data_IF_775150582756
#
_entry.id   IF_775150582756
#
_cell.length_a   1.000
_cell.length_b   1.000
_cell.length_c   1.000
_cell.angle_alpha   90.00
_cell.angle_beta   90.00
_cell.angle_gamma   90.00
#
_symmetry.space_group_name_H-M   'P 1'
#
loop_
_entity.id
_entity.type
_entity.pdbx_description
1 polymer ?
#
# COMPACT_ATOMS: atom_id res chain seq x y z
N UNK A 1 29.11 -23.68 -21.49
CA UNK A 1 29.48 -22.56 -21.50
C UNK A 1 28.65 -21.38 -22.72
N UNK A 2 29.16 -21.78 -24.01
CA UNK A 2 29.25 -21.12 -24.92
C UNK A 2 27.28 -20.76 -25.38
N UNK A 3 27.11 -22.73 -25.66
CA UNK A 3 25.58 -22.63 -26.12
C UNK A 3 24.29 -21.86 -25.17
N UNK A 4 24.32 -21.88 -24.03
CA UNK A 4 23.70 -20.92 -23.35
C UNK A 4 23.67 -19.30 -23.46
N UNK A 5 24.84 -18.77 -23.37
CA UNK A 5 24.69 -17.33 -23.98
C UNK A 5 24.79 -16.62 -25.23
N UNK A 6 24.55 -18.08 -25.97
CA UNK A 6 23.77 -17.82 -27.60
C UNK A 6 22.39 -17.50 -27.58
N UNK A 7 21.85 -18.09 -26.50
CA UNK A 7 20.06 -18.53 -26.28
C UNK A 7 19.61 -17.09 -26.15
N UNK A 8 20.69 -16.53 -24.82
CA UNK A 8 20.25 -15.03 -24.01
C UNK A 8 20.05 -14.33 -25.23
N UNK A 9 20.92 -14.41 -26.21
CA UNK A 9 20.72 -12.89 -27.13
C UNK A 9 19.64 -13.68 -28.47
N UNK A 10 19.46 -14.57 -28.92
CA UNK A 10 18.34 -14.85 -29.89
C UNK A 10 17.23 -15.55 -29.57
N UNK A 11 16.81 -15.98 -28.57
CA UNK A 11 14.96 -16.22 -28.54
C UNK A 11 14.33 -15.73 -28.95
N UNK A 12 12.48 -15.86 -29.20
CA UNK A 12 12.10 -14.72 -29.79
C UNK A 12 11.26 -14.05 -28.33
N UNK A 13 11.10 -12.94 -28.73
CA UNK A 13 10.19 -11.59 -27.84
C UNK A 13 9.27 -11.53 -28.28
N UNK A 14 8.17 -11.50 -27.10
CA UNK A 14 7.15 -11.96 -27.13
C UNK A 14 7.11 -10.05 -26.30
N UNK A 15 5.92 -9.16 -26.38
CA UNK A 15 5.87 -8.34 -25.61
C UNK A 15 4.54 -7.86 -25.18
N UNK A 16 3.90 -7.58 -23.94
CA UNK A 16 2.66 -6.60 -23.54
C UNK A 16 2.23 -6.03 -23.41
N UNK A 17 1.42 -4.84 -22.98
CA UNK A 17 0.86 -3.81 -22.28
C UNK A 17 0.51 -3.99 -20.90
N UNK A 18 0.47 -2.50 -20.13
CA UNK A 18 0.36 -3.21 -18.92
C UNK A 18 -1.08 -3.63 -18.26
N UNK A 19 -2.16 -2.46 -18.89
CA UNK A 19 -3.27 -3.61 -18.97
C UNK A 19 -3.21 -4.95 -18.70
N UNK A 20 -2.58 -5.80 -19.76
CA UNK A 20 -2.71 -6.90 -19.80
C UNK A 20 -2.02 -7.62 -18.73
N UNK A 21 -0.89 -7.06 -19.00
CA UNK A 21 0.52 -7.89 -17.84
C UNK A 21 -0.38 -8.11 -16.61
N UNK A 22 -1.41 -7.05 -15.80
CA UNK A 22 -1.75 -6.91 -14.72
C UNK A 22 -3.05 -8.14 -14.27
N UNK A 23 -3.11 -9.05 -15.55
CA UNK A 23 -4.03 -9.87 -15.71
C UNK A 23 -3.77 -11.17 -14.31
N UNK A 24 -5.19 -11.79 -13.47
CA UNK A 24 -4.83 -12.84 -12.82
C UNK A 24 -3.94 -14.19 -13.51
N UNK A 25 -4.16 -13.89 -14.77
CA UNK A 25 -3.03 -14.97 -15.44
C UNK A 25 -1.40 -15.24 -15.11
N UNK A 26 -1.46 -13.95 -15.31
CA UNK A 26 0.49 -13.74 -15.34
C UNK A 26 1.07 -13.35 -14.22
N UNK A 27 2.02 -14.37 -14.26
CA UNK A 27 3.32 -14.18 -13.07
C UNK A 27 4.30 -13.34 -13.46
N UNK A 28 3.87 -11.81 -12.97
CA UNK A 28 5.28 -10.63 -12.71
C UNK A 28 6.27 -11.53 -12.28
N UNK A 29 7.50 -10.86 -13.28
CA UNK A 29 8.98 -11.25 -12.58
C UNK A 29 9.75 -10.07 -12.78
N UNK A 30 10.06 -9.51 -11.65
CA UNK A 30 11.06 -8.39 -11.19
C UNK A 30 12.47 -8.38 -11.37
N UNK A 31 13.03 -8.20 -12.69
CA UNK A 31 14.53 -9.01 -12.77
C UNK A 31 15.63 -7.57 -12.23
N UNK A 32 15.40 -6.14 -11.68
CA UNK A 32 15.78 -5.15 -11.27
C UNK A 32 16.29 -6.17 -10.27
N UNK A 33 17.09 -4.64 -9.28
CA UNK A 33 18.17 -5.26 -8.10
C UNK A 33 17.16 -5.43 -6.78
N UNK A 34 17.62 -5.88 -5.76
CA UNK A 34 16.52 -6.05 -4.94
C UNK A 34 16.53 -4.53 -3.69
N UNK A 35 17.00 -3.86 -4.08
CA UNK A 35 16.70 -2.14 -3.77
C UNK A 35 15.77 -1.48 -4.35
N UNK A 36 15.94 -2.04 -5.96
CA UNK A 36 14.99 -1.60 -6.72
C UNK A 36 13.40 -1.79 -6.82
N UNK A 37 13.72 -3.31 -6.33
CA UNK A 37 12.22 -3.51 -5.70
C UNK A 37 11.74 -3.33 -4.78
N UNK A 38 12.63 -3.18 -3.62
CA UNK A 38 12.23 -2.66 -2.06
C UNK A 38 11.48 -0.84 -2.56
N UNK A 39 12.13 -0.47 -3.11
CA UNK A 39 12.26 1.17 -3.46
C UNK A 39 10.28 1.42 -4.01
N UNK A 40 10.60 0.36 -4.90
CA UNK A 40 8.73 -0.01 -5.80
C UNK A 40 8.53 -0.87 -6.50
N UNK A 41 7.66 -1.99 -6.33
CA UNK A 41 7.13 -2.73 -7.01
C UNK A 41 5.84 -2.72 -7.74
N UNK A 42 5.87 -3.39 -8.92
CA UNK A 42 4.22 -4.19 -9.43
C UNK A 42 3.73 -4.69 -8.00
N UNK A 43 2.76 -4.42 -7.67
CA UNK A 43 2.02 -5.28 -6.51
C UNK A 43 1.99 -7.27 -6.57
N UNK A 44 2.25 -7.98 -5.93
CA UNK A 44 2.44 -9.36 -6.26
C UNK A 44 3.29 -9.91 -7.38
N UNK A 45 4.29 -9.19 -7.78
CA UNK A 45 5.48 -9.52 -8.72
C UNK A 45 6.10 -10.24 -7.54
N UNK A 46 7.23 -10.80 -8.17
CA UNK A 46 8.23 -11.80 -7.43
C UNK A 46 10.08 -11.01 -7.51
N UNK A 47 10.41 -11.06 -7.39
CA UNK A 47 12.14 -10.15 -7.63
C UNK A 47 13.06 -11.66 -7.58
N UNK A 48 13.49 -11.40 -8.92
CA UNK A 48 14.60 -12.49 -9.50
C UNK A 48 15.75 -11.32 -9.90
N UNK A 49 16.65 -10.64 -9.41
CA UNK A 49 17.25 -9.72 -9.91
C UNK A 49 18.65 -10.71 -10.73
N UNK A 50 18.83 -9.56 -12.07
CA UNK A 50 19.69 -10.20 -12.78
C UNK A 50 21.00 -9.69 -12.29
N UNK A 51 20.93 -8.94 -11.86
CA UNK A 51 22.51 -8.26 -10.97
C UNK A 51 22.17 -7.70 -9.57
N UNK A 52 22.84 -7.85 -9.21
CA UNK A 52 22.99 -6.98 -7.01
C UNK A 52 23.40 -5.67 -7.96
N UNK A 53 23.31 -4.55 -6.79
CA UNK A 53 23.26 -3.11 -6.75
C UNK A 53 24.83 -2.67 -7.23
N UNK A 54 25.62 -3.19 -6.88
CA UNK A 54 27.28 -2.88 -7.35
C UNK A 54 26.97 -3.34 -9.01
N UNK A 55 26.56 -4.15 -9.19
CA UNK A 55 26.56 -4.88 -10.53
C UNK A 55 26.46 -4.14 -11.52
N UNK A 56 24.87 -3.92 -11.13
CA UNK A 56 23.61 -3.11 -11.88
C UNK A 56 24.69 -1.55 -11.52
N UNK A 57 25.09 -1.04 -10.85
CA UNK A 57 25.58 0.33 -11.36
C UNK A 57 26.60 0.22 -12.03
N UNK A 58 27.85 -0.16 -11.67
CA UNK A 58 29.23 -0.59 -13.26
C UNK A 58 28.66 -0.82 -14.17
N UNK A 59 27.31 -1.86 -14.67
CA UNK A 59 27.01 -1.99 -16.24
C UNK A 59 26.43 -0.68 -16.58
N UNK A 60 25.88 0.01 -15.34
CA UNK A 60 25.00 1.28 -15.79
C UNK A 60 26.23 2.33 -15.77
N UNK A 61 27.63 2.52 -15.48
CA UNK A 61 28.42 3.15 -15.84
C UNK A 61 29.34 3.39 -17.14
N UNK A 62 29.16 1.86 -17.70
CA UNK A 62 29.77 1.27 -18.39
C UNK A 62 29.26 1.74 -19.81
N UNK A 63 27.51 1.76 -19.39
CA UNK A 63 27.04 2.26 -20.27
C UNK A 63 26.56 3.60 -20.94
N UNK A 64 26.98 4.38 -20.24
CA UNK A 64 27.13 5.88 -20.22
C UNK A 64 28.22 6.35 -20.57
N UNK A 65 29.33 5.64 -20.40
CA UNK A 65 30.87 6.35 -20.48
C UNK A 65 31.41 5.41 -21.59
N UNK A 66 31.28 4.31 -21.63
CA UNK A 66 32.07 3.29 -23.10
C UNK A 66 31.16 3.29 -24.23
N UNK A 67 29.69 2.96 -23.63
CA UNK A 67 28.66 2.28 -24.90
C UNK A 67 27.89 1.35 -24.56
N UNK A 68 27.47 0.22 -25.63
CA UNK A 68 26.48 -0.49 -25.22
C UNK A 68 27.06 -1.76 -25.14
N UNK A 69 27.78 -1.62 -26.29
CA UNK A 69 28.25 -3.25 -26.43
C UNK A 69 29.56 -3.31 -25.33
N UNK A 70 30.31 -2.60 -24.58
CA UNK A 70 30.99 -2.73 -23.55
C UNK A 70 30.01 -3.28 -22.49
N UNK A 71 28.79 -2.41 -22.13
CA UNK A 71 27.97 -2.87 -21.22
C UNK A 71 27.26 -4.22 -21.66
N UNK A 72 26.99 -4.84 -22.62
CA UNK A 72 26.02 -5.85 -22.78
C UNK A 72 27.54 -7.39 -22.33
N UNK A 73 28.59 -7.15 -22.75
CA UNK A 73 29.77 -7.64 -22.81
C UNK A 73 30.37 -7.83 -21.58
N UNK A 74 30.25 -6.65 -20.51
CA UNK A 74 30.47 -7.48 -19.44
C UNK A 74 29.43 -7.58 -18.38
N UNK A 75 28.48 -7.43 -18.63
CA UNK A 75 27.41 -7.93 -18.03
C UNK A 75 26.77 -9.26 -18.47
N UNK A 76 27.32 -9.94 -19.37
CA UNK A 76 27.08 -10.95 -20.16
C UNK A 76 28.31 -11.85 -19.42
N UNK A 77 29.27 -11.31 -18.92
CA UNK A 77 30.33 -12.14 -18.63
C UNK A 77 29.86 -12.00 -16.73
N UNK A 78 29.16 -11.44 -15.97
CA UNK A 78 28.58 -11.31 -14.72
C UNK A 78 27.57 -12.69 -14.57
N UNK A 79 26.43 -12.56 -15.72
CA UNK A 79 25.28 -12.98 -15.37
C UNK A 79 25.80 -14.97 -15.87
N UNK A 80 26.76 -14.99 -17.19
CA UNK A 80 26.57 -16.40 -17.76
C UNK A 80 27.03 -17.50 -16.21
N UNK A 81 28.15 -17.51 -15.06
CA UNK A 81 28.41 -18.41 -14.23
C UNK A 81 27.25 -18.37 -13.65
N UNK A 82 26.00 -17.42 -13.54
CA UNK A 82 24.91 -17.44 -12.15
C UNK A 82 23.47 -17.94 -13.33
N UNK A 83 23.64 -18.21 -14.52
CA UNK A 83 22.62 -18.25 -15.34
C UNK A 83 21.78 -19.63 -15.02
N UNK A 84 22.63 -20.62 -14.63
CA UNK A 84 21.58 -21.80 -14.40
C UNK A 84 21.08 -22.01 -12.64
N UNK A 85 21.78 -21.29 -11.81
CA UNK A 85 21.25 -20.69 -11.05
C UNK A 85 20.26 -19.86 -10.90
N UNK A 86 20.54 -18.89 -11.54
CA UNK A 86 18.70 -18.25 -11.92
C UNK A 86 17.72 -18.56 -12.79
N UNK A 87 18.04 -19.55 -13.57
CA UNK A 87 16.78 -20.44 -13.98
C UNK A 87 16.25 -21.55 -13.56
N UNK A 88 17.06 -21.98 -11.96
CA UNK A 88 16.31 -23.03 -11.24
C UNK A 88 15.44 -22.00 -10.21
N UNK A 89 15.75 -21.09 -10.01
CA UNK A 89 14.76 -20.23 -9.21
C UNK A 89 13.63 -20.39 -10.06
N UNK A 90 12.89 -19.99 -11.35
CA UNK A 90 11.76 -19.55 -12.02
C UNK A 90 11.68 -21.06 -12.53
N UNK A 91 12.16 -22.02 -12.61
CA UNK A 91 11.56 -23.60 -12.66
C UNK A 91 10.11 -23.58 -11.88
N UNK A 92 9.95 -23.19 -11.03
CA UNK A 92 8.28 -23.98 -9.76
C UNK A 92 7.65 -23.16 -10.70
N UNK A 93 7.83 -22.24 -11.98
CA UNK A 93 6.52 -21.23 -12.44
C UNK A 93 6.68 -21.63 -13.95
N UNK A 94 7.26 -22.86 -14.53
CA UNK A 94 7.67 -22.85 -15.95
C UNK A 94 6.22 -23.41 -16.73
N UNK A 95 5.38 -23.71 -16.03
CA UNK A 95 3.87 -23.92 -15.87
C UNK A 95 3.06 -22.79 -16.78
N UNK A 96 3.37 -21.60 -15.71
CA UNK A 96 3.03 -20.26 -15.93
C UNK A 96 3.47 -19.34 -16.85
N UNK A 97 2.24 -18.02 -17.32
CA UNK A 97 2.73 -17.20 -18.42
C UNK A 97 3.37 -16.45 -17.42
N UNK A 98 4.51 -16.23 -18.08
CA UNK A 98 5.70 -15.28 -16.91
C UNK A 98 5.74 -13.94 -17.79
N UNK A 99 5.57 -12.78 -17.28
CA UNK A 99 5.87 -11.56 -17.65
C UNK A 99 6.73 -11.07 -16.91
N UNK A 100 7.98 -10.48 -17.67
CA UNK A 100 9.24 -10.04 -17.42
C UNK A 100 9.25 -8.51 -17.25
N UNK A 101 9.81 -8.04 -16.20
CA UNK A 101 10.06 -6.62 -16.43
C UNK A 101 11.09 -5.88 -15.57
N UNK A 102 11.74 -4.97 -16.33
CA UNK A 102 12.75 -4.25 -15.64
C UNK A 102 12.72 -3.06 -15.38
N UNK A 103 13.17 -1.74 -15.21
CA UNK A 103 13.05 -0.21 -15.36
C UNK A 103 12.06 0.24 -15.98
N UNK A 104 12.42 -0.16 -17.41
CA UNK A 104 12.24 0.71 -18.63
C UNK A 104 12.15 -0.05 -19.84
N UNK A 105 11.57 -1.65 -19.47
CA UNK A 105 11.37 -2.61 -20.74
C UNK A 105 12.81 -2.32 -21.37
N UNK A 106 14.03 -2.36 -20.73
CA UNK A 106 15.80 -2.22 -21.43
C UNK A 106 16.03 -3.98 -21.95
N UNK A 107 17.21 -3.41 -21.81
CA UNK A 107 18.26 -5.00 -21.65
C UNK A 107 17.99 -6.04 -21.06
N UNK A 108 18.30 -5.38 -19.61
CA UNK A 108 17.75 -6.42 -18.82
C UNK A 108 16.62 -7.37 -18.47
N UNK A 109 15.23 -6.74 -18.60
CA UNK A 109 14.26 -7.96 -19.43
C UNK A 109 14.19 -8.43 -20.36
N UNK A 110 14.51 -7.49 -21.81
CA UNK A 110 14.84 -8.57 -22.86
C UNK A 110 15.72 -9.42 -23.26
N UNK A 111 16.57 -10.00 -22.35
CA UNK A 111 17.77 -10.72 -22.61
C UNK A 111 17.15 -11.87 -21.49
N UNK A 112 16.29 -11.67 -20.47
CA UNK A 112 15.78 -12.36 -19.74
C UNK A 112 14.69 -13.46 -20.41
N UNK A 113 13.47 -12.48 -20.94
CA UNK A 113 12.85 -13.11 -21.69
C UNK A 113 13.26 -13.56 -23.04
N UNK A 114 13.84 -13.97 -23.52
CA UNK A 114 14.75 -14.45 -24.92
C UNK A 114 15.29 -15.90 -24.20
N UNK A 115 15.93 -16.05 -23.44
CA UNK A 115 16.51 -16.57 -22.35
C UNK A 115 15.45 -17.57 -22.11
N UNK A 116 14.59 -17.10 -21.06
CA UNK A 116 13.47 -18.11 -20.88
C UNK A 116 13.11 -19.14 -21.68
N UNK A 117 12.51 -18.02 -23.40
CA UNK A 117 12.09 -18.18 -24.04
C UNK A 117 12.66 -19.62 -24.49
N UNK A 118 13.86 -19.47 -24.87
CA UNK A 118 14.46 -20.49 -25.65
C UNK A 118 14.92 -21.83 -24.67
N UNK A 119 14.36 -21.55 -23.20
CA UNK A 119 14.39 -22.78 -22.59
C UNK A 119 13.02 -23.75 -21.90
N UNK A 120 11.97 -22.75 -22.76
CA UNK A 120 11.05 -23.65 -22.47
C UNK A 120 10.05 -22.97 -22.37
N UNK A 121 9.76 -21.91 -21.72
CA UNK A 121 9.24 -21.15 -20.67
C UNK A 121 8.17 -20.49 -21.38
N UNK A 122 6.61 -20.13 -21.43
CA UNK A 122 5.93 -19.19 -21.56
C UNK A 122 6.11 -17.91 -21.12
N UNK A 123 7.09 -17.37 -21.81
CA UNK A 123 7.48 -15.81 -21.09
C UNK A 123 7.43 -14.64 -21.85
N UNK A 124 6.78 -13.45 -21.73
CA UNK A 124 6.76 -12.30 -22.37
C UNK A 124 7.30 -11.32 -21.84
N UNK A 125 7.63 -10.15 -22.29
CA UNK A 125 8.30 -8.58 -21.44
C UNK A 125 6.74 -7.64 -21.62
N UNK A 126 7.14 -7.43 -19.95
CA UNK A 126 6.78 -5.83 -20.12
C UNK A 126 6.82 -4.77 -20.98
N UNK A 127 6.68 -4.13 -21.82
CA UNK A 127 6.56 -3.24 -22.21
C UNK A 127 6.74 -1.35 -22.04
N UNK A 128 7.36 -0.96 -22.07
CA UNK A 128 8.17 0.10 -20.96
C UNK A 128 8.66 0.17 -19.46
N UNK A 129 8.35 -1.31 -18.94
CA UNK A 129 8.41 -1.85 -17.84
C UNK A 129 7.80 -1.20 -16.67
N UNK A 130 8.94 -0.98 -15.41
CA UNK A 130 8.33 -0.40 -14.06
C UNK A 130 7.82 0.83 -14.58
N UNK A 131 8.48 1.59 -15.17
CA UNK A 131 7.94 3.00 -15.96
C UNK A 131 7.50 3.45 -16.14
N UNK A 132 6.09 2.15 -17.46
CA UNK A 132 5.11 2.54 -17.48
C UNK A 132 3.75 1.89 -16.55
N UNK A 133 4.37 0.84 -15.68
CA UNK A 133 3.49 0.70 -14.87
C UNK A 133 3.40 1.75 -14.21
N UNK A 134 4.24 2.64 -13.47
CA UNK A 134 4.12 3.90 -13.14
C UNK A 134 3.50 5.21 -13.01
N UNK A 135 3.64 5.04 -14.48
CA UNK A 135 2.84 6.06 -15.17
C UNK A 135 1.21 5.51 -15.02
N UNK A 136 1.38 4.27 -15.72
CA UNK A 136 -0.65 3.99 -15.63
C UNK A 136 -0.72 3.80 -14.45
N UNK A 137 -0.21 3.45 -13.47
CA UNK A 137 -1.13 4.11 -12.04
C UNK A 137 -0.83 5.24 -11.50
N UNK A 138 -0.31 6.27 -12.08
CA UNK A 138 -0.56 7.64 -11.61
C UNK A 138 -1.46 8.11 -12.45
N UNK A 139 -1.98 7.85 -13.82
CA UNK A 139 -2.81 8.32 -14.88
C UNK A 139 -4.21 8.08 -14.14
N UNK A 140 -4.11 6.44 -13.58
CA UNK A 140 -5.65 6.30 -13.25
C UNK A 140 -6.20 6.73 -11.92
N UNK A 141 -5.07 7.16 -10.78
CA UNK A 141 -5.32 8.20 -9.70
C UNK A 141 -5.55 9.66 -10.05
N UNK A 142 -5.22 10.18 -10.38
CA UNK A 142 -5.37 11.42 -11.48
C UNK A 142 -6.91 11.51 -11.48
N UNK A 143 -7.58 10.46 -11.61
CA UNK A 143 -9.40 10.47 -12.11
C UNK A 143 -10.08 9.44 -11.38
N UNK A 144 -9.92 9.11 -10.38
CA UNK A 144 -10.22 7.97 -9.75
C UNK A 144 -11.28 8.83 -8.43
N UNK A 145 -12.34 8.81 -8.55
CA UNK A 145 -13.27 9.36 -7.89
C UNK A 145 -14.95 8.64 -7.35
N UNK A 146 -14.67 7.75 -6.66
CA UNK A 146 -15.84 6.74 -6.43
C UNK A 146 -16.48 7.24 -5.77
N UNK A 147 -17.67 7.23 -5.59
CA UNK A 147 -18.78 7.35 -4.09
C UNK A 147 -18.61 6.86 -3.00
N UNK A 148 -18.14 7.85 -2.03
CA UNK A 148 -17.62 7.17 -0.76
C UNK A 148 -18.92 7.32 0.50
N UNK A 149 -18.33 6.51 1.32
CA UNK A 149 -19.22 6.50 2.63
C UNK A 149 -17.99 6.39 3.42
N UNK A 150 -17.39 7.37 4.81
CA UNK A 150 -16.79 7.76 5.34
C UNK A 150 -16.78 7.62 6.66
N UNK A 151 -15.92 6.90 7.23
CA UNK A 151 -16.31 6.19 8.76
C UNK A 151 -15.67 7.79 9.38
N UNK A 152 -16.20 8.21 10.37
CA UNK A 152 -15.50 9.27 11.14
C UNK A 152 -16.07 8.43 12.28
N UNK A 153 -15.09 9.37 13.74
CA UNK A 153 -15.08 8.79 14.93
C UNK A 153 -13.80 8.91 15.67
N UNK A 154 -14.00 9.57 17.21
CA UNK A 154 -12.87 9.48 17.72
C UNK A 154 -11.87 7.92 17.85
N UNK A 155 -10.47 7.91 18.42
CA UNK A 155 -9.25 7.27 18.25
C UNK A 155 -9.65 6.41 19.55
N UNK A 156 -9.40 4.59 18.84
CA UNK A 156 -10.19 3.52 19.56
C UNK A 156 -11.95 3.02 19.10
N UNK A 157 -12.52 4.18 18.58
CA UNK A 157 -13.67 3.65 18.21
C UNK A 157 -14.14 2.20 17.56
N UNK A 158 -13.34 1.56 16.45
CA UNK A 158 -13.24 0.61 16.13
C UNK A 158 -13.44 0.67 14.22
N UNK A 159 -12.90 1.96 13.84
CA UNK A 159 -13.16 2.32 12.43
C UNK A 159 -12.54 1.25 11.65
N UNK A 160 -11.71 0.98 11.59
CA UNK A 160 -10.27 -0.15 11.78
C UNK A 160 -11.19 -1.58 11.23
N UNK A 161 -11.39 -1.67 12.48
CA UNK A 161 -11.76 -3.06 12.66
C UNK A 161 -13.17 -3.30 11.75
N UNK A 162 -14.53 -2.06 11.65
CA UNK A 162 -15.18 -2.04 10.71
C UNK A 162 -14.77 -2.10 9.29
N UNK A 163 -13.80 -1.23 8.84
CA UNK A 163 -13.40 -0.71 7.25
C UNK A 163 -12.85 -2.36 7.15
N UNK A 164 -12.20 -3.49 7.78
CA UNK A 164 -11.59 -4.70 7.77
C UNK A 164 -12.81 -5.51 7.33
N UNK A 165 -13.90 -5.39 8.24
CA UNK A 165 -14.96 -6.62 8.29
C UNK A 165 -16.23 -5.87 6.95
N UNK A 166 -16.09 -4.70 6.40
CA UNK A 166 -17.12 -4.14 5.36
C UNK A 166 -16.56 -4.30 3.97
N UNK A 167 -17.64 -5.64 2.95
CA UNK A 167 -17.36 -5.49 2.11
C UNK A 167 -17.03 -4.20 0.87
N UNK A 168 -16.07 -4.27 0.29
CA UNK A 168 -16.22 -2.93 -0.86
C UNK A 168 -14.87 -2.44 -0.57
N UNK A 169 -14.14 -2.19 1.43
CA UNK A 169 -13.73 -1.41 1.71
C UNK A 169 -12.37 -0.83 1.07
N UNK A 170 -12.16 0.38 1.75
CA UNK A 170 -10.24 0.63 1.38
C UNK A 170 -10.05 0.88 3.02
N UNK A 171 -8.68 0.15 3.39
CA UNK A 171 -7.95 0.45 4.77
C UNK A 171 -6.87 0.84 4.21
N UNK A 172 -7.22 2.57 4.66
CA UNK A 172 -5.78 3.08 3.84
C UNK A 172 -4.68 3.10 4.83
N UNK A 173 -4.86 2.82 6.17
CA UNK A 173 -3.73 2.66 7.27
C UNK A 173 -2.56 1.13 6.85
N UNK A 174 -3.31 0.06 6.47
CA UNK A 174 -3.25 -1.15 5.88
C UNK A 174 -1.77 -0.86 4.67
N UNK A 175 -2.55 -0.18 3.42
CA UNK A 175 -2.13 0.09 2.90
C UNK A 175 -0.94 0.92 2.97
N UNK A 176 -0.73 1.96 4.16
CA UNK A 176 0.15 2.86 4.35
C UNK A 176 1.35 2.32 5.10
N UNK A 177 0.75 0.97 5.75
CA UNK A 177 1.50 0.03 6.93
C UNK A 177 1.89 1.23 8.22
N UNK A 178 0.45 2.44 8.53
CA UNK A 178 0.64 2.96 9.66
C UNK A 178 -0.20 3.32 10.09
N UNK A 179 -1.12 3.80 11.59
CA UNK A 179 -1.81 4.13 11.72
C UNK A 179 -1.55 5.58 11.64
N UNK A 180 -2.51 6.59 11.62
CA UNK A 180 -2.93 8.14 11.36
C UNK A 180 -2.45 8.50 12.64
N UNK A 181 -1.95 7.88 13.40
CA UNK A 181 -1.73 8.59 14.95
C UNK A 181 0.27 8.61 14.85
N UNK A 182 0.60 9.78 16.34
CA UNK A 182 1.92 9.13 16.64
C UNK A 182 2.42 8.07 16.94
N UNK A 183 1.65 7.15 17.17
CA UNK A 183 2.34 6.01 17.86
C UNK A 183 2.65 4.80 16.68
N UNK A 184 1.36 5.18 15.09
CA UNK A 184 1.10 4.62 14.07
C UNK A 184 1.76 4.13 13.31
N UNK A 185 3.37 4.13 13.63
CA UNK A 185 4.06 2.96 13.26
C UNK A 185 4.76 1.40 13.87
N UNK A 186 4.13 1.74 15.46
CA UNK A 186 4.50 0.68 16.49
C UNK A 186 4.09 -1.08 15.93
N UNK A 187 4.76 -1.67 15.83
CA UNK A 187 4.29 -2.98 15.24
C UNK A 187 4.07 -2.84 13.55
N UNK A 188 4.79 -1.76 12.62
CA UNK A 188 4.68 -1.71 11.08
C UNK A 188 5.40 -1.54 10.86
N UNK A 189 5.57 -1.46 9.52
CA UNK A 189 6.79 -1.04 8.22
C UNK A 189 6.31 -0.19 7.53
N UNK A 190 6.19 1.52 7.69
CA UNK A 190 5.53 2.16 6.92
C UNK A 190 5.87 2.37 5.46
N UNK A 191 5.31 2.01 4.64
CA UNK A 191 5.51 2.19 3.07
C UNK A 191 5.86 3.06 2.51
N UNK A 192 6.74 3.20 1.72
CA UNK A 192 6.76 4.40 0.72
C UNK A 192 5.70 4.96 -0.24
N UNK A 193 5.85 5.88 -0.75
CA UNK A 193 4.61 6.75 -1.58
C UNK A 193 4.34 5.47 -3.00
N UNK A 194 5.41 5.18 -3.34
CA UNK A 194 5.06 4.46 -4.51
C UNK A 194 4.56 2.62 -3.99
N UNK A 195 4.87 2.26 -3.27
CA UNK A 195 4.60 1.26 -3.09
C UNK A 195 2.87 1.50 -2.49
N UNK A 196 2.53 2.03 -1.93
CA UNK A 196 1.37 2.85 -1.40
C UNK A 196 0.30 3.15 -2.24
N UNK A 197 0.48 4.00 -3.21
CA UNK A 197 0.24 4.12 -4.58
C UNK A 197 0.02 2.79 -5.55
N UNK A 198 1.33 2.09 -5.54
CA UNK A 198 0.68 0.54 -5.94
C UNK A 198 -0.53 -0.08 -5.77
N UNK A 199 0.00 -0.42 -4.13
CA UNK A 199 -1.55 -1.46 -3.77
C UNK A 199 -2.59 -0.91 -3.58
N UNK A 200 -2.86 0.66 -3.72
CA UNK A 200 -4.08 1.51 -3.53
C UNK A 200 -4.68 1.35 -4.79
N UNK A 201 -3.99 1.22 -6.03
CA UNK A 201 -4.30 1.33 -7.61
C UNK A 201 -4.83 -0.70 -7.87
N UNK A 202 -4.01 -0.92 -7.13
CA UNK A 202 -4.22 -2.54 -6.92
C UNK A 202 -5.66 -3.06 -6.32
N UNK A 203 -6.13 -2.31 -5.39
CA UNK A 203 -7.12 -2.59 -4.09
C UNK A 203 -8.56 -1.97 -5.04
N UNK A 204 -8.33 -0.76 -6.16
CA UNK A 204 -9.50 0.08 -6.31
C UNK A 204 -9.51 -0.16 -8.02
N UNK A 205 -9.04 -0.51 -8.90
CA UNK A 205 -9.05 -1.05 -10.16
C UNK A 205 -10.12 -1.43 -10.80
N UNK A 206 -10.17 -2.68 -10.05
CA UNK A 206 -11.30 -3.71 -10.57
C UNK A 206 -12.63 -3.52 -9.65
N UNK A 207 -12.64 -2.16 -8.70
CA UNK A 207 -13.74 -1.49 -8.01
C UNK A 207 -14.85 -1.38 -9.06
N UNK A 208 -16.03 -1.58 -9.10
CA UNK A 208 -17.02 -0.46 -9.90
C UNK A 208 -17.01 0.90 -9.69
N UNK A 209 -17.26 1.72 -10.63
CA UNK A 209 -16.81 3.09 -10.21
C UNK A 209 -18.25 3.90 -9.71
N UNK A 210 -19.15 2.94 -9.46
CA UNK A 210 -20.38 3.30 -8.91
C UNK A 210 -20.81 3.33 -7.30
N UNK A 211 -20.49 2.29 -7.26
CA UNK A 211 -20.89 1.50 -6.53
C UNK A 211 -20.28 2.33 -4.86
N UNK A 212 -20.78 2.66 -3.71
CA UNK A 212 -20.27 3.19 -2.48
C UNK A 212 -18.72 2.51 -1.93
N UNK A 213 -18.09 2.95 -1.95
CA UNK A 213 -16.93 2.41 -0.84
C UNK A 213 -16.77 2.95 0.36
N UNK A 214 -16.59 2.21 1.40
CA UNK A 214 -16.20 2.80 2.96
C UNK A 214 -14.72 2.89 2.82
N UNK A 215 -14.41 3.69 3.38
CA UNK A 215 -13.48 4.52 3.73
C UNK A 215 -13.08 4.89 4.94
N UNK A 216 -11.85 5.10 6.32
CA UNK A 216 -11.86 5.50 6.95
C UNK A 216 -11.37 7.26 7.03
N UNK A 217 -12.29 8.44 7.66
CA UNK A 217 -12.10 9.78 7.96
C UNK A 217 -10.73 9.57 8.37
N UNK A 218 -9.21 9.67 7.25
CA UNK A 218 -8.49 10.00 7.84
C UNK A 218 -7.60 11.62 6.75
N UNK A 219 -7.03 12.39 7.37
CA UNK A 219 -6.10 13.64 6.74
C UNK A 219 -5.37 12.97 5.42
N UNK A 220 -5.00 13.56 4.66
CA UNK A 220 -4.60 13.58 3.15
C UNK A 220 -3.40 13.17 3.67
N UNK A 221 -2.68 12.94 4.98
CA UNK A 221 -1.03 12.59 4.79
C UNK A 221 -1.70 11.43 6.10
N UNK A 222 -1.27 10.05 5.38
CA UNK A 222 -1.41 8.84 6.57
C UNK A 222 0.28 8.34 6.58
N UNK A 223 0.81 8.31 7.72
CA UNK A 223 2.21 8.13 8.15
C UNK A 223 3.26 9.05 7.42
N UNK A 224 3.81 8.29 6.43
CA UNK A 224 4.32 8.73 5.46
C UNK A 224 4.20 9.03 4.32
N UNK A 225 3.00 9.02 3.82
CA UNK A 225 2.33 8.63 2.64
C UNK A 225 1.09 9.72 2.14
N UNK A 226 1.02 10.14 0.52
CA UNK A 226 -0.12 10.95 0.59
C UNK A 226 -1.31 10.35 -0.19
N UNK A 227 -2.42 10.63 0.17
CA UNK A 227 -3.88 9.94 -0.65
C UNK A 227 -3.60 10.57 -1.92
N UNK A 228 -4.34 9.83 -2.60
CA UNK A 228 -4.28 10.47 -4.10
C UNK A 228 -5.48 11.61 -4.22
N UNK A 229 -4.91 12.53 -4.83
CA UNK A 229 -5.19 13.98 -4.49
C UNK A 229 -7.31 13.93 -5.09
N UNK A 230 -7.42 12.88 -5.62
CA UNK A 230 -9.04 13.03 -6.63
C UNK A 230 -9.86 12.11 -5.55
N UNK A 231 -9.38 11.37 -4.90
CA UNK A 231 -9.74 10.38 -4.07
C UNK A 231 -9.97 10.87 -2.64
N UNK A 232 -8.62 12.07 -2.00
CA UNK A 232 -9.17 12.69 -0.77
C UNK A 232 -10.11 13.91 -1.30
N UNK A 233 -10.60 14.34 -2.58
CA UNK A 233 -11.58 14.99 -2.90
C UNK A 233 -12.92 14.27 -2.55
N UNK A 234 -12.69 13.32 -3.21
CA UNK A 234 -13.81 12.51 -2.99
C UNK A 234 -14.73 12.16 -1.61
N UNK A 235 -13.29 12.14 -0.43
CA UNK A 235 -13.68 11.36 0.58
C UNK A 235 -14.18 13.21 1.41
N UNK A 236 -13.82 14.10 0.78
CA UNK A 236 -14.36 15.49 1.44
C UNK A 236 -16.03 15.34 1.02
N UNK A 237 -16.34 14.89 -0.22
CA UNK A 237 -17.77 14.99 -0.97
C UNK A 237 -18.05 13.40 -0.41
N UNK A 238 -17.91 12.83 0.20
CA UNK A 238 -18.59 11.46 0.46
C UNK A 238 -19.70 11.89 1.82
N UNK A 239 -20.53 10.80 1.71
CA UNK A 239 -21.07 10.94 2.68
C UNK A 239 -20.31 10.25 3.83
N UNK A 240 -21.21 11.15 5.54
CA UNK A 240 -20.33 10.88 6.54
C UNK A 240 -20.99 10.10 7.46
N UNK A 241 -20.58 9.25 7.81
CA UNK A 241 -21.15 8.41 9.38
C UNK A 241 -20.19 8.84 10.87
N UNK A 242 -20.59 9.27 11.71
CA UNK A 242 -20.05 9.46 12.84
C UNK A 242 -20.78 8.17 14.23
N UNK A 243 -19.25 7.79 14.41
CA UNK A 243 -19.58 6.20 14.90
C UNK A 243 -18.88 7.03 16.70
N UNK A 244 -19.42 6.30 17.41
CA UNK A 244 -19.18 6.65 18.84
C UNK A 244 -19.27 5.33 19.73
N UNK A 245 -18.27 5.12 21.01
CA UNK A 245 -18.11 4.61 21.76
C UNK A 245 -17.86 5.07 22.98
N UNK A 246 -17.59 4.05 24.01
CA UNK A 246 -17.72 4.69 25.65
C UNK A 246 -16.38 4.92 25.48
N UNK A 247 -15.61 5.69 26.58
CA UNK A 247 -14.08 5.92 26.90
C UNK A 247 -13.50 4.19 27.08
N UNK A 248 -14.20 3.06 27.80
CA UNK A 248 -14.06 2.18 28.07
C UNK A 248 -13.97 1.04 27.39
N UNK A 249 -14.95 1.04 26.16
CA UNK A 249 -14.19 0.51 24.51
C UNK A 249 -13.10 0.65 24.15
N UNK A 250 -13.36 1.90 24.05
CA UNK A 250 -11.94 2.56 23.46
C UNK A 250 -10.97 2.02 23.80
N UNK A 251 -10.56 2.34 25.11
CA UNK A 251 -9.55 1.68 26.03
C UNK A 251 -8.96 0.27 25.64
N UNK A 252 -10.06 -0.34 25.97
CA UNK A 252 -10.04 -1.50 26.18
C UNK A 252 -9.36 -2.09 24.20
N UNK A 253 -9.76 -1.65 22.91
CA UNK A 253 -9.76 -1.74 21.89
C UNK A 253 -8.48 -1.37 21.68
N UNK A 254 -7.64 -0.41 22.28
CA UNK A 254 -6.47 0.24 21.72
C UNK A 254 -5.85 -1.11 22.67
N UNK A 255 -5.81 -1.14 23.64
CA UNK A 255 -5.29 -2.35 24.52
C UNK A 255 -5.02 -3.59 23.61
N UNK A 256 -5.89 -4.47 22.88
CA UNK A 256 -6.01 -5.46 22.40
C UNK A 256 -5.04 -5.10 20.89
N UNK A 257 -5.09 -3.75 20.45
CA UNK A 257 -4.62 -3.40 19.27
C UNK A 257 -3.01 -3.35 19.54
N UNK A 258 -2.59 -3.02 20.10
CA UNK A 258 -1.45 -2.54 20.51
C UNK A 258 -0.46 -3.41 21.08
N UNK A 259 -0.88 -4.02 22.52
CA UNK A 259 -0.41 -5.59 22.85
C UNK A 259 0.96 -4.98 24.08
N UNK A 260 0.92 -4.41 24.53
CA UNK A 260 1.73 -3.31 24.78
C UNK A 260 2.68 -4.51 26.25
N UNK A 261 2.98 -5.43 25.81
CA UNK A 261 3.57 -6.67 26.93
C UNK A 261 4.75 -6.82 26.57
N UNK A 262 5.43 -6.50 25.89
CA UNK A 262 6.43 -6.78 25.68
C UNK A 262 7.89 -5.79 25.42
N UNK A 263 9.07 -5.87 25.69
CA UNK A 263 9.76 -5.08 25.85
C UNK A 263 10.46 -4.19 24.77
N UNK A 264 10.33 -4.82 23.45
CA UNK A 264 10.42 -4.03 22.05
C UNK A 264 9.36 -2.95 21.89
N UNK A 265 8.05 -3.33 22.00
CA UNK A 265 6.95 -2.62 22.25
C UNK A 265 6.76 -1.68 23.03
N UNK A 266 7.04 -1.97 24.24
CA UNK A 266 7.18 -0.69 25.12
C UNK A 266 8.43 -0.01 25.23
N UNK A 267 9.69 0.00 24.95
CA UNK A 267 10.97 0.63 24.10
C UNK A 267 10.31 1.55 23.38
N UNK A 268 9.89 0.98 22.04
CA UNK A 268 9.40 1.88 20.92
C UNK A 268 8.53 2.98 21.22
N UNK A 269 7.24 3.04 22.16
CA UNK A 269 6.51 3.79 23.00
C UNK A 269 6.87 4.77 23.64
N UNK A 270 7.84 4.33 24.52
CA UNK A 270 9.05 5.26 25.45
C UNK A 270 9.44 6.25 24.17
N UNK A 271 9.91 5.73 23.83
CA UNK A 271 10.67 6.69 22.62
C UNK A 271 10.11 7.77 21.86
N UNK A 272 8.67 7.70 22.16
CA UNK A 272 8.19 8.61 21.13
C UNK A 272 7.42 9.74 22.12
N UNK A 273 7.24 9.54 23.56
CA UNK A 273 6.63 10.13 24.37
C UNK A 273 7.50 11.57 24.76
N UNK A 274 8.96 11.64 24.23
CA UNK A 274 9.54 13.07 24.11
C UNK A 274 8.57 14.30 23.22
N UNK A 275 8.47 13.61 22.30
CA UNK A 275 7.53 14.04 20.76
C UNK A 275 6.10 14.74 21.53
N UNK A 276 5.75 14.51 22.66
CA UNK A 276 4.75 14.79 23.10
C UNK A 276 4.63 15.99 23.71
N UNK A 277 5.72 16.35 24.72
CA UNK A 277 6.23 17.19 25.17
C UNK A 277 5.50 18.57 25.36
N UNK A 278 5.58 19.28 23.92
CA UNK A 278 4.82 20.50 22.99
C UNK A 278 3.53 20.28 23.72
N UNK A 279 2.73 19.38 23.45
CA UNK A 279 1.30 19.10 23.24
C UNK A 279 0.47 19.36 24.44
N UNK A 280 1.56 18.34 25.55
CA UNK A 280 1.24 17.97 26.63
C UNK A 280 1.74 18.60 28.19
N UNK A 281 2.41 19.22 27.62
CA UNK A 281 3.26 19.43 28.99
C UNK A 281 4.54 18.54 29.50
N UNK A 282 5.49 18.25 30.12
CA UNK A 282 6.67 18.13 30.79
C UNK A 282 6.16 16.78 32.11
N UNK A 283 5.24 17.41 32.60
CA UNK A 283 4.42 16.81 34.05
C UNK A 283 3.39 15.70 33.24
N UNK A 284 3.00 15.83 32.23
CA UNK A 284 1.96 14.94 31.96
C UNK A 284 3.00 13.56 31.03
N UNK A 285 3.60 14.42 30.40
CA UNK A 285 5.05 13.00 29.92
C UNK A 285 5.28 12.59 30.85
N UNK A 286 5.50 12.84 32.23
CA UNK A 286 6.80 12.54 32.94
C UNK A 286 5.44 11.18 33.89
N UNK A 287 4.08 11.92 34.08
CA UNK A 287 3.16 11.01 34.04
C UNK A 287 2.90 9.78 33.64
N UNK A 288 2.62 9.63 31.94
CA UNK A 288 2.88 8.83 31.34
C UNK A 288 3.98 7.67 31.34
N UNK A 289 5.21 8.50 31.52
CA UNK A 289 6.12 6.68 31.75
C UNK A 289 6.21 6.56 32.38
N UNK A 290 6.02 7.12 34.11
CA UNK A 290 5.54 6.48 34.85
C UNK A 290 4.38 5.28 35.11
N UNK A 291 3.60 5.39 34.28
CA UNK A 291 2.08 4.52 33.96
C UNK A 291 2.78 3.72 33.21
N UNK A 292 3.26 3.88 32.18
CA UNK A 292 4.06 2.79 30.86
C UNK A 292 4.87 1.71 32.29
N UNK A 293 5.86 2.19 33.12
CA UNK A 293 6.85 1.33 33.49
C UNK A 293 6.07 0.60 35.14
N UNK A 294 4.89 1.33 35.50
CA UNK A 294 3.78 0.26 36.13
C UNK A 294 2.68 -0.76 35.88
N UNK A 295 3.10 -0.76 34.52
CA UNK A 295 2.29 -1.55 33.31
C UNK A 295 0.98 -1.33 33.94
N UNK A 296 0.23 0.11 34.20
CA UNK A 296 -1.04 0.71 34.27
C UNK A 296 -1.43 1.31 32.59
N UNK A 297 -1.48 0.48 31.76
CA UNK A 297 -1.89 0.72 30.27
C UNK A 297 -3.52 1.38 30.15
N UNK A 298 -4.10 1.06 30.56
CA UNK A 298 -5.18 1.66 31.10
C UNK A 298 -5.50 3.09 31.24
N UNK A 299 -4.83 3.30 32.03
CA UNK A 299 -4.81 4.76 32.85
C UNK A 299 -3.40 5.73 31.83
N UNK A 300 -2.91 5.25 31.34
CA UNK A 300 -1.72 5.27 30.01
C UNK A 300 -2.86 5.80 28.96
N UNK A 301 -3.20 5.24 28.30
CA UNK A 301 -4.47 5.13 26.70
C UNK A 301 -5.27 6.09 27.81
N UNK A 302 -6.04 6.24 28.51
CA UNK A 302 -7.51 6.97 29.14
C UNK A 302 -7.00 8.67 28.90
N UNK A 303 -5.12 8.92 29.63
CA UNK A 303 -4.52 10.09 29.68
C UNK A 303 -4.59 10.64 28.18
N UNK A 304 -3.94 9.73 27.40
CA UNK A 304 -3.80 9.94 26.14
C UNK A 304 -4.96 10.31 25.33
N UNK A 305 -5.93 9.44 25.49
CA UNK A 305 -7.04 9.63 24.65
C UNK A 305 -8.03 11.27 25.31
N UNK A 306 -7.93 11.62 26.31
CA UNK A 306 -8.71 13.15 26.79
C UNK A 306 -7.73 14.35 26.70
N UNK A 307 -6.49 13.79 26.79
CA UNK A 307 -5.56 15.36 26.82
C UNK A 307 -4.85 15.56 25.42
N UNK A 308 -4.03 14.39 24.82
CA UNK A 308 -3.83 14.51 23.29
C UNK A 308 -4.79 14.27 21.97
N UNK A 309 -5.41 13.30 21.75
CA UNK A 309 -6.36 12.58 21.17
C UNK A 309 -7.34 13.31 20.62
N UNK A 310 -8.73 13.66 21.93
CA UNK A 310 -10.12 13.89 22.08
C UNK A 310 -9.95 15.31 20.96
N UNK A 311 -9.12 16.04 21.89
CA UNK A 311 -9.46 17.64 21.17
C UNK A 311 -8.47 18.13 20.10
N UNK A 312 -7.87 16.77 19.69
CA UNK A 312 -7.26 17.27 18.28
C UNK A 312 -8.68 17.08 17.44
N UNK A 313 -9.25 15.64 17.77
CA UNK A 313 -10.31 15.07 16.61
C UNK A 313 -11.49 16.55 16.93
N UNK A 314 -12.27 16.65 17.88
CA UNK A 314 -13.05 17.87 18.02
C UNK A 314 -12.77 19.19 17.62
N UNK A 315 -11.26 19.32 17.57
CA UNK A 315 -11.14 20.83 16.45
C UNK A 315 -11.23 20.56 14.99
N UNK A 316 -10.71 19.65 14.53
CA UNK A 316 -10.76 19.16 13.57
C UNK A 316 -12.23 18.70 12.37
N UNK A 317 -13.13 18.64 13.36
CA UNK A 317 -14.42 17.82 12.87
C UNK A 317 -15.57 18.88 13.25
N UNK A 318 -15.05 20.01 13.71
CA UNK A 318 -16.22 20.79 14.38
C UNK A 318 -17.24 21.52 13.42
N UNK A 319 -16.92 21.52 11.82
CA UNK A 319 -17.19 22.01 10.76
C UNK A 319 -18.37 20.99 9.79
N UNK A 320 -17.89 19.32 10.36
CA UNK A 320 -18.57 18.38 9.90
C UNK A 320 -19.88 18.08 9.57
N UNK A 321 -21.03 18.11 8.83
CA UNK A 321 -22.30 17.38 8.89
C UNK A 321 -22.54 15.97 8.87
N UNK A 322 -22.83 15.29 9.67
CA UNK A 322 -23.19 13.34 9.56
C UNK A 322 -24.40 13.33 8.86
N UNK A 323 -24.18 13.19 8.19
CA UNK A 323 -25.70 12.02 7.39
C UNK A 323 -26.03 10.69 8.17
N UNK A 324 -25.03 10.39 9.33
CA UNK A 324 -25.47 9.18 10.13
C UNK A 324 -24.89 9.19 11.30
N UNK A 325 -25.21 8.90 12.51
CA UNK A 325 -24.66 8.70 14.16
C UNK A 325 -25.44 7.12 14.58
N UNK A 326 -23.92 6.43 14.74
CA UNK A 326 -24.48 5.31 15.20
C UNK A 326 -22.94 5.34 16.09
N UNK A 327 -24.05 3.90 17.12
CA UNK A 327 -23.57 3.51 18.33
C UNK A 327 -22.10 2.46 17.60
N UNK A 328 -20.94 1.78 18.08
CA UNK A 328 -20.05 1.10 17.95
C UNK A 328 -19.43 0.58 18.99
N UNK A 329 -20.19 0.32 19.68
CA UNK A 329 -20.39 -0.57 20.99
C UNK A 329 -20.36 -1.92 21.00
N UNK A 330 -21.26 -2.63 20.01
CA UNK A 330 -21.27 -3.72 19.00
C UNK A 330 -20.87 -3.28 18.14
N UNK A 331 -19.73 -3.91 17.46
CA UNK A 331 -18.99 -3.84 15.98
C UNK A 331 -19.88 -4.76 14.90
N UNK A 332 -20.20 -5.72 15.60
CA UNK A 332 -21.44 -6.36 14.58
C UNK A 332 -22.92 -5.56 14.35
N UNK A 333 -23.66 -5.32 15.49
CA UNK A 333 -24.43 -4.37 14.93
C UNK A 333 -24.53 -3.52 13.91
N UNK A 334 -23.61 -2.49 14.07
CA UNK A 334 -22.68 -1.65 13.76
C UNK A 334 -22.35 -2.37 12.33
N UNK A 335 -21.72 -3.33 11.77
CA UNK A 335 -21.48 -3.53 10.43
C UNK A 335 -22.95 -3.63 9.93
N UNK A 336 -23.99 -4.11 10.47
CA UNK A 336 -25.24 -4.56 9.71
C UNK A 336 -25.92 -3.35 9.31
N UNK A 337 -25.84 -2.40 10.65
CA UNK A 337 -26.25 -0.98 9.99
C UNK A 337 -25.61 -0.08 8.65
N UNK A 338 -23.76 -0.12 8.97
CA UNK A 338 -23.81 0.28 7.91
C UNK A 338 -23.96 -0.39 6.27
N UNK A 339 -23.81 -1.33 6.26
CA UNK A 339 -24.42 -2.36 4.98
C UNK A 339 -25.70 -1.90 4.75
N UNK A 340 -26.80 -1.85 5.89
CA UNK A 340 -28.23 -1.37 5.50
C UNK A 340 -28.59 0.00 4.78
N UNK A 341 -27.77 1.05 5.71
CA UNK A 341 -27.32 2.47 5.13
C UNK A 341 -26.63 2.34 3.36
N UNK A 342 -25.60 1.58 3.25
CA UNK A 342 -24.88 1.60 2.29
C UNK A 342 -25.87 0.78 1.11
N UNK A 343 -26.57 -0.08 0.98
CA UNK A 343 -27.86 -0.84 0.37
C UNK A 343 -28.91 0.29 -0.05
N UNK A 344 -29.30 1.20 1.07
CA UNK A 344 -30.32 2.32 0.79
C UNK A 344 -29.37 3.50 -0.11
N UNK A 345 -28.55 3.49 -0.31
CA UNK A 345 -27.77 4.43 -1.35
C UNK A 345 -28.22 4.05 -2.68
N UNK A 346 -28.95 5.20 -3.87
CA UNK A 346 -29.49 5.26 -4.86
C UNK A 346 -27.57 4.70 -5.57
N UNK A 347 -27.66 4.08 -6.65
CA UNK A 347 -26.47 4.08 -7.39
C UNK A 347 -25.84 4.96 -8.13
N UNK A 348 -25.19 5.64 -7.94
CA UNK A 348 -24.53 7.03 -8.34
C UNK A 348 -24.48 6.99 -9.91
N UNK A 349 -25.27 7.48 -10.78
CA UNK A 349 -25.11 8.14 -12.06
C UNK A 349 -26.56 7.54 -12.44
N UNK A 350 -28.00 7.70 -12.04
CA UNK A 350 -29.70 7.50 -12.27
C UNK A 350 -29.98 9.39 -12.18
N UNK A 351 -29.35 9.92 -12.44
CA UNK A 351 -29.53 11.45 -12.56
C UNK A 351 -29.86 11.98 -13.84
N UNK A 352 -30.46 11.51 -14.49
CA UNK A 352 -30.79 11.79 -16.03
C UNK A 352 -31.22 10.71 -16.82
N UNK A 353 -32.93 11.10 -16.44
CA UNK A 353 -33.92 10.78 -17.32
C UNK A 353 -35.40 10.82 -16.30
N UNK A 354 -35.15 12.29 -16.27
CA UNK A 354 -36.70 12.61 -16.17
C UNK A 354 -37.17 14.17 -16.37
N UNK A 355 -36.48 14.59 -17.29
CA UNK A 355 -36.86 16.13 -17.66
C UNK A 355 -36.97 16.93 -18.58
N UNK A 356 -38.02 15.91 -19.33
CA UNK A 356 -38.84 16.77 -20.99
C UNK A 356 -40.02 15.59 -20.84
N UNK A 357 -40.58 16.75 -20.49
CA UNK A 357 -42.32 16.74 -20.45
C UNK A 357 -43.20 17.78 -20.56
#
# INVERSE_FOLDING_TARGET
>A
MRPLLQHFLQGQLSSIEVSEALQPSNTLIDVRTSEEHFQGAIPGSRNHPLFDGLERSLIGKLYRQVGREAAVERGTSIVAPQLEKFLNTLRPFQSRLLTVYCARGGMRSKSVTRFLSSEGFRVQQLEGGYKAYRRHVLDFLKDFRPPLIVLHGRTGVGKTLLIRSLPGSIDLENLAQHRSSIFGAVHLQPRNQKNFEGLFYSKTSSKPRKEFIFVEGESRKVGQVFIPEAFADAMKKGKKILLKASMETRVRRILEEYHPRDEETLFKIEAILPALKESLGKNVVEQLKTLLHQNKFEDFITILLEKYYDPRYEHGMRDYQYDLELSAEDLEQTQKDLIGFHSAQPIHGDKNQYSQS
#
